data_IF_307116558782
#
_entry.id   IF_307116558782
#
_cell.length_a   1.000
_cell.length_b   1.000
_cell.length_c   1.000
_cell.angle_alpha   90.00
_cell.angle_beta   90.00
_cell.angle_gamma   90.00
#
_symmetry.space_group_name_H-M   'P 1'
#
loop_
_entity.id
_entity.type
_entity.pdbx_description
1 polymer ?
#
# COMPACT_ATOMS: atom_id res chain seq x y z
N UNK A 1 -11.43 12.47 19.47
CA UNK A 1 -10.37 11.48 19.34
C UNK A 1 -9.66 12.38 18.08
N UNK A 2 -8.47 13.09 18.35
CA UNK A 2 -8.23 13.48 16.95
C UNK A 2 -7.36 12.10 16.26
N UNK A 3 -7.39 12.16 14.71
CA UNK A 3 -7.24 10.80 13.78
C UNK A 3 -5.62 11.97 13.53
N UNK A 4 -4.79 11.63 14.42
CA UNK A 4 -3.15 11.90 14.06
C UNK A 4 -2.64 11.89 12.66
N UNK A 5 -3.63 12.94 11.76
CA UNK A 5 -2.93 12.75 10.17
C UNK A 5 -1.38 12.82 10.16
N UNK A 6 -0.63 11.76 9.99
CA UNK A 6 0.74 11.66 10.03
C UNK A 6 0.79 12.37 8.34
N UNK A 7 0.77 13.33 7.64
CA UNK A 7 0.96 14.02 6.34
C UNK A 7 2.27 14.13 6.31
N UNK A 8 2.94 12.49 5.64
CA UNK A 8 4.18 13.21 4.68
C UNK A 8 4.15 13.10 3.37
N UNK A 9 2.64 13.15 2.83
CA UNK A 9 2.84 13.35 1.31
C UNK A 9 2.68 15.02 1.36
N UNK A 10 3.66 15.76 0.23
CA UNK A 10 3.65 16.74 -0.25
C UNK A 10 2.01 17.74 -0.34
N UNK A 11 1.80 18.67 0.26
CA UNK A 11 0.83 19.24 0.57
C UNK A 11 0.30 20.09 -0.91
N UNK A 12 0.62 19.93 -2.23
CA UNK A 12 0.53 20.25 -3.46
C UNK A 12 -0.34 19.22 -4.07
N UNK A 13 0.32 17.51 -3.45
CA UNK A 13 -0.46 16.24 -3.87
C UNK A 13 -1.51 16.15 -3.43
N UNK A 14 -2.38 16.64 -1.91
CA UNK A 14 -2.83 16.74 -1.36
C UNK A 14 -4.00 17.37 -1.94
N UNK A 15 -3.63 18.64 -2.23
CA UNK A 15 -4.87 19.65 -2.58
C UNK A 15 -5.23 19.05 -4.07
N UNK A 16 -4.50 18.67 -4.81
CA UNK A 16 -4.75 18.18 -5.86
C UNK A 16 -5.75 17.01 -6.18
N UNK A 17 -5.71 16.35 -4.94
CA UNK A 17 -6.50 15.20 -5.01
C UNK A 17 -7.38 16.13 -4.36
N UNK A 18 -8.03 16.64 -3.66
CA UNK A 18 -8.82 17.19 -3.00
C UNK A 18 -10.01 18.40 -3.87
N UNK A 19 -8.99 18.66 -4.50
CA UNK A 19 -9.29 19.43 -5.85
C UNK A 19 -10.21 18.73 -6.61
N UNK A 20 -10.22 17.48 -7.10
CA UNK A 20 -10.58 16.13 -7.83
C UNK A 20 -11.42 15.40 -6.59
N UNK A 21 -12.23 15.70 -5.62
CA UNK A 21 -12.92 14.79 -4.90
C UNK A 21 -12.20 13.61 -4.25
N UNK A 22 -10.95 13.77 -4.35
CA UNK A 22 -10.58 12.16 -4.24
C UNK A 22 -9.97 12.33 -2.82
N UNK A 23 -10.20 10.74 -1.98
CA UNK A 23 -10.44 10.90 -0.18
C UNK A 23 -9.37 9.73 -0.14
N UNK A 24 -8.82 9.75 0.30
CA UNK A 24 -7.31 8.50 0.69
C UNK A 24 -8.52 7.47 1.50
N UNK A 25 -8.03 6.24 1.40
CA UNK A 25 -9.00 5.15 1.65
C UNK A 25 -8.55 5.00 3.09
N UNK A 26 -7.28 4.86 3.43
CA UNK A 26 -6.91 4.34 4.23
C UNK A 26 -6.12 3.26 4.37
N UNK A 27 -5.20 2.11 5.25
CA UNK A 27 -5.24 0.95 4.73
C UNK A 27 -4.87 0.45 6.53
N UNK A 28 -5.47 -0.57 6.66
CA UNK A 28 -4.75 -2.09 7.45
C UNK A 28 -3.58 -2.55 7.18
N UNK A 29 -3.24 -2.97 8.34
CA UNK A 29 -1.64 -3.65 8.13
C UNK A 29 -0.22 -2.47 8.79
N UNK A 30 0.73 -2.76 7.91
CA UNK A 30 2.10 -1.86 8.27
C UNK A 30 1.44 -0.23 7.72
N UNK A 31 1.49 0.30 8.56
CA UNK A 31 1.86 2.15 8.00
C UNK A 31 2.51 2.24 7.04
N UNK A 32 3.41 1.87 6.59
CA UNK A 32 4.73 2.27 6.03
C UNK A 32 4.74 1.29 4.78
N UNK A 33 4.94 1.82 3.44
CA UNK A 33 4.80 0.60 2.17
C UNK A 33 6.06 0.26 1.57
N UNK A 34 6.77 1.50 2.11
CA UNK A 34 8.11 1.46 1.18
C UNK A 34 9.42 2.09 2.32
N UNK A 35 10.71 1.55 2.17
CA UNK A 35 11.85 1.34 3.07
C UNK A 35 12.92 1.89 1.56
N UNK A 36 14.29 2.58 2.12
CA UNK A 36 15.26 2.99 1.48
C UNK A 36 16.05 1.47 1.36
N UNK A 37 15.56 0.78 2.41
CA UNK A 37 16.62 -0.72 2.52
C UNK A 37 17.88 -0.20 3.24
N UNK A 38 18.16 0.42 3.81
CA UNK A 38 18.69 0.87 4.99
C UNK A 38 19.07 0.19 6.38
N UNK A 39 19.82 0.23 6.97
CA UNK A 39 19.70 -0.05 8.30
C UNK A 39 20.04 1.52 9.32
N UNK A 40 19.54 0.94 10.70
CA UNK A 40 19.72 2.32 11.80
C UNK A 40 19.64 3.83 11.38
N UNK A 41 20.10 4.70 11.47
CA UNK A 41 20.31 5.87 11.47
C UNK A 41 19.75 6.12 10.00
N UNK A 42 20.18 5.64 8.99
CA UNK A 42 19.81 5.28 7.55
C UNK A 42 18.33 5.33 7.03
N UNK A 43 17.99 4.54 8.17
CA UNK A 43 16.73 4.20 7.89
C UNK A 43 15.64 5.11 7.51
N UNK A 44 15.30 5.32 6.25
CA UNK A 44 14.10 5.83 6.06
C UNK A 44 12.44 5.09 5.38
N UNK A 45 11.72 4.97 5.87
CA UNK A 45 10.18 4.62 5.48
C UNK A 45 9.27 5.50 5.21
N UNK A 46 8.22 5.40 4.06
CA UNK A 46 7.49 6.09 3.82
C UNK A 46 6.09 5.12 3.51
N UNK A 47 4.91 5.83 3.27
CA UNK A 47 3.78 5.16 2.66
C UNK A 47 3.36 5.22 1.19
N UNK A 48 4.76 4.83 0.46
CA UNK A 48 4.16 5.64 -0.69
C UNK A 48 3.22 5.00 -1.93
N UNK A 49 2.32 4.01 -1.27
CA UNK A 49 1.08 3.16 -1.97
C UNK A 49 0.00 3.63 -1.22
N UNK A 50 -1.32 4.06 -1.91
CA UNK A 50 -2.36 4.93 -1.42
C UNK A 50 -3.71 4.43 -2.32
N UNK A 51 -4.66 4.09 -1.65
CA UNK A 51 -5.54 3.71 -2.31
C UNK A 51 -6.63 5.23 -2.24
N UNK A 52 -7.10 5.88 -3.60
CA UNK A 52 -7.95 7.24 -3.54
C UNK A 52 -9.30 6.49 -4.01
N UNK A 53 -10.63 7.09 -3.59
CA UNK A 53 -11.66 7.22 -3.62
C UNK A 53 -12.44 8.55 -3.81
N UNK A 54 -13.68 8.51 -4.72
CA UNK A 54 -14.38 9.37 -4.82
C UNK A 54 -15.87 9.08 -3.82
N UNK A 55 -16.75 10.27 -3.64
CA UNK A 55 -17.58 10.05 -2.39
C UNK A 55 -18.64 8.92 -3.22
N UNK A 56 -18.68 8.58 -4.89
CA UNK A 56 -19.84 7.77 -5.38
C UNK A 56 -19.16 6.27 -5.20
N UNK A 57 -18.11 6.05 -5.43
CA UNK A 57 -17.19 4.72 -5.00
C UNK A 57 -17.78 4.73 -3.98
N UNK A 58 -17.27 5.18 -2.54
CA UNK A 58 -17.65 4.91 -1.17
C UNK A 58 -18.79 4.62 -0.67
N UNK A 59 -19.62 5.16 -1.64
CA UNK A 59 -21.76 4.89 -0.98
C UNK A 59 -21.37 3.72 -1.56
N UNK A 60 -21.13 3.27 -3.34
CA UNK A 60 -21.22 1.84 -3.46
C UNK A 60 -20.59 0.92 -3.18
N UNK A 61 -19.32 1.03 -2.42
CA UNK A 61 -18.31 0.06 -1.66
C UNK A 61 -18.50 0.49 0.32
N UNK A 62 -19.33 1.00 0.61
CA UNK A 62 -19.09 0.99 2.23
C UNK A 62 -18.37 0.09 3.06
N UNK A 63 -18.13 -0.62 2.37
CA UNK A 63 -17.44 -1.94 3.37
C UNK A 63 -15.37 -2.37 3.21
N UNK A 64 -15.36 -1.41 2.01
CA UNK A 64 -14.30 -1.66 1.17
C UNK A 64 -12.88 -1.38 2.42
N UNK A 65 -12.17 -1.92 2.58
CA UNK A 65 -11.08 -2.18 2.78
C UNK A 65 -9.61 -2.27 2.57
N UNK A 66 -8.70 -1.84 2.32
CA UNK A 66 -7.36 -1.89 2.05
C UNK A 66 -6.17 -2.43 3.18
N UNK A 67 -5.52 -3.15 2.71
CA UNK A 67 -4.97 -4.16 3.66
C UNK A 67 -3.39 -4.32 2.90
N UNK A 68 -2.37 -3.35 4.10
CA UNK A 68 -0.70 -3.49 3.36
C UNK A 68 -0.63 -4.74 4.12
N UNK A 69 0.13 -5.63 3.69
CA UNK A 69 0.96 -7.07 3.88
C UNK A 69 2.25 -6.54 4.13
N UNK A 70 3.00 -7.10 5.19
CA UNK A 70 3.96 -7.04 5.91
C UNK A 70 5.47 -7.18 4.62
N UNK A 71 4.62 -7.96 3.69
CA UNK A 71 5.54 -8.92 2.79
C UNK A 71 6.55 -7.40 1.86
N UNK A 72 8.04 -7.53 1.53
CA UNK A 72 8.64 -6.77 1.14
C UNK A 72 8.01 -7.03 -0.40
N UNK A 73 7.59 -6.05 -0.95
CA UNK A 73 7.48 -6.02 -2.37
C UNK A 73 5.70 -6.62 -2.79
N UNK A 74 4.92 -6.67 -1.86
CA UNK A 74 3.44 -7.42 -1.42
C UNK A 74 2.30 -5.62 -2.50
N UNK A 75 2.26 -5.60 -3.22
CA UNK A 75 1.38 -4.48 -3.46
C UNK A 75 0.19 -4.49 -2.28
N UNK A 76 -0.54 -3.43 -1.82
CA UNK A 76 -1.49 -3.21 -1.67
C UNK A 76 -2.80 -4.20 -1.63
N UNK A 77 -3.58 -4.84 -1.02
CA UNK A 77 -4.78 -5.29 -1.65
C UNK A 77 -6.26 -4.95 -1.04
N UNK A 78 -6.77 -4.39 -2.09
CA UNK A 78 -8.12 -4.20 -1.93
C UNK A 78 -9.33 -4.99 -1.98
N UNK A 79 -10.30 -4.95 -0.85
CA UNK A 79 -11.46 -5.90 -1.20
C UNK A 79 -12.79 -5.39 -0.85
N UNK A 80 -13.75 -5.13 -2.01
CA UNK A 80 -14.48 -4.11 -1.75
C UNK A 80 -15.83 -4.64 -0.54
N UNK A 81 -15.93 -5.97 -0.35
CA UNK A 81 -17.28 -6.45 0.53
C UNK A 81 -16.40 -6.42 2.21
N UNK A 82 -15.08 -5.89 2.27
CA UNK A 82 -14.50 -5.72 3.93
C UNK A 82 -14.23 -7.20 4.40
N UNK A 83 -14.15 -7.93 3.81
CA UNK A 83 -13.58 -9.78 3.73
C UNK A 83 -12.06 -10.03 2.82
N UNK A 84 -10.57 -9.54 3.60
CA UNK A 84 -9.39 -10.24 3.07
C UNK A 84 -9.17 -11.51 2.92
N UNK A 85 -9.69 -12.72 2.78
CA UNK A 85 -9.63 -14.00 2.80
C UNK A 85 -9.18 -14.58 1.48
N UNK A 86 -8.41 -13.49 0.93
CA UNK A 86 -7.35 -14.38 -0.24
C UNK A 86 -6.44 -14.78 -0.10
N UNK A 87 -6.24 -16.08 -0.26
CA UNK A 87 -5.14 -17.63 -0.26
C UNK A 87 -4.39 -16.92 -1.92
N UNK A 88 -3.36 -15.78 -1.31
CA UNK A 88 -2.62 -15.45 -2.41
C UNK A 88 -1.46 -16.71 -3.01
N UNK A 89 -1.59 -16.63 -4.59
CA UNK A 89 -0.21 -17.62 -5.09
C UNK A 89 0.66 -16.46 -5.01
N UNK A 90 1.89 -17.02 -5.31
CA UNK A 90 3.19 -16.92 -5.39
C UNK A 90 3.22 -15.95 -7.13
N UNK A 91 3.48 -14.73 -6.97
CA UNK A 91 3.64 -14.29 -8.25
C UNK A 91 5.34 -13.95 -7.83
N UNK A 92 5.72 -13.97 -9.50
CA UNK A 92 7.16 -13.62 -9.59
C UNK A 92 7.09 -12.80 -10.53
N UNK A 93 7.75 -11.49 -10.24
CA UNK A 93 7.59 -10.18 -11.09
C UNK A 93 8.86 -10.45 -12.03
N UNK A 94 8.93 -9.74 -13.16
CA UNK A 94 10.06 -9.78 -14.31
C UNK A 94 11.40 -8.76 -13.54
N UNK A 95 10.90 -7.45 -12.82
CA UNK A 95 11.71 -6.65 -12.68
C UNK A 95 12.80 -7.45 -11.03
N UNK A 96 12.11 -9.29 -10.68
CA UNK A 96 13.07 -9.38 -9.50
C UNK A 96 14.60 -10.41 -10.15
N UNK A 97 14.30 -10.66 -11.84
CA UNK A 97 14.99 -11.03 -12.43
C UNK A 97 16.38 -10.39 -12.24
N UNK A 98 16.28 -8.78 -12.05
CA UNK A 98 17.79 -8.13 -12.26
C UNK A 98 18.28 -8.31 -10.58
N UNK A 99 17.93 -9.34 -9.91
CA UNK A 99 18.60 -9.38 -8.61
C UNK A 99 18.54 -10.66 -8.61
N UNK A 100 20.28 -10.99 -8.37
CA UNK A 100 20.65 -12.19 -8.81
C UNK A 100 19.86 -13.24 -7.75
N UNK A 101 19.79 -12.72 -6.47
CA UNK A 101 19.03 -13.46 -5.28
C UNK A 101 17.34 -14.05 -5.82
N UNK A 102 17.23 -13.49 -6.80
CA UNK A 102 15.80 -14.19 -7.13
C UNK A 102 15.49 -15.63 -7.53
N UNK A 103 16.62 -16.10 -8.24
CA UNK A 103 16.94 -17.35 -8.43
C UNK A 103 16.92 -18.27 -6.94
N UNK A 104 16.91 -17.84 -6.25
CA UNK A 104 16.48 -19.10 -4.82
C UNK A 104 15.23 -18.74 -4.12
N UNK A 105 14.62 -17.80 -4.69
CA UNK A 105 13.19 -17.81 -4.40
C UNK A 105 12.17 -18.76 -5.18
N UNK A 106 12.79 -18.85 -6.62
CA UNK A 106 11.85 -19.50 -7.73
C UNK A 106 12.56 -20.94 -7.22
N UNK A 107 13.57 -21.32 -6.85
CA UNK A 107 13.89 -22.75 -6.41
C UNK A 107 12.79 -23.07 -5.01
N UNK A 108 12.39 -22.48 -4.52
CA UNK A 108 11.54 -22.57 -2.97
C UNK A 108 10.24 -22.70 -2.97
N UNK A 109 10.10 -21.98 -3.93
CA UNK A 109 8.63 -21.73 -4.67
C UNK A 109 7.65 -23.16 -5.12
#
# INVERSE_FOLDING_TARGET
MGTSSCSWASRPIVEAFNNIGLIDMGASGPRLTWSNGSSGWNLFKARLDRAMMDVDWKSAFPRAALEVIPEFFSDPLLSTEGELFVKRQFKFKEVWTRDRRSTFVVKKA
#
